data_IF_748144019614
#
_entry.id   IF_748144019614
#
_cell.length_a   1.000
_cell.length_b   1.000
_cell.length_c   1.000
_cell.angle_alpha   90.00
_cell.angle_beta   90.00
_cell.angle_gamma   90.00
#
_symmetry.space_group_name_H-M   'P 1'
#
loop_
_entity.id
_entity.type
_entity.pdbx_description
1 polymer ?
#
# COMPACT_ATOMS: atom_id res chain seq x y z
N UNK A 1 8.79 26.71 -3.15
CA UNK A 1 8.16 28.12 -1.61
C UNK A 1 7.14 28.42 -2.10
N UNK A 2 6.31 27.74 -1.15
CA UNK A 2 4.42 28.69 -1.37
C UNK A 2 3.71 28.51 -0.24
N UNK A 3 3.94 29.40 1.00
CA UNK A 3 3.68 29.80 2.40
C UNK A 3 2.00 29.67 1.84
N UNK A 4 2.06 28.35 2.95
CA UNK A 4 0.27 27.99 2.79
C UNK A 4 -0.16 28.55 4.34
N UNK A 5 -1.47 29.35 4.51
CA UNK A 5 -1.10 30.21 5.40
C UNK A 5 -1.46 28.78 6.57
N UNK A 6 -1.02 29.02 8.01
CA UNK A 6 -0.92 28.40 8.95
C UNK A 6 -2.35 28.68 10.37
N UNK A 7 -3.22 28.06 9.58
CA UNK A 7 -4.37 27.91 10.01
C UNK A 7 -4.26 27.26 11.76
N UNK A 8 -4.03 28.12 13.07
CA UNK A 8 -4.36 27.82 13.83
C UNK A 8 -4.05 26.64 14.55
N UNK A 9 -2.93 26.08 14.89
CA UNK A 9 -2.34 24.43 14.37
C UNK A 9 -2.22 23.75 15.86
N UNK A 10 -3.29 22.95 16.30
CA UNK A 10 -2.33 22.34 17.50
C UNK A 10 -1.20 21.71 17.33
N UNK A 11 0.06 21.81 18.24
CA UNK A 11 1.17 21.88 18.03
C UNK A 11 1.23 19.92 17.80
N UNK A 12 0.84 19.56 18.44
CA UNK A 12 0.70 17.88 18.63
C UNK A 12 0.38 17.09 17.00
N UNK A 13 -0.61 18.00 16.61
CA UNK A 13 -1.58 17.36 15.32
C UNK A 13 -0.27 17.49 13.91
N UNK A 14 0.71 18.97 14.16
CA UNK A 14 1.28 19.06 12.75
C UNK A 14 2.45 18.59 13.25
N UNK A 15 2.83 17.86 14.68
CA UNK A 15 4.07 16.51 15.13
C UNK A 15 3.67 15.75 14.25
N UNK A 16 3.02 14.96 14.83
CA UNK A 16 2.42 13.67 14.03
C UNK A 16 2.22 14.18 12.52
N UNK A 17 2.50 14.51 11.46
CA UNK A 17 2.36 15.01 10.21
C UNK A 17 3.29 14.77 9.95
N UNK A 18 4.53 15.21 10.27
CA UNK A 18 5.88 15.09 9.55
C UNK A 18 6.42 13.96 10.04
N UNK A 19 6.16 13.38 11.57
CA UNK A 19 6.55 11.84 11.80
C UNK A 19 5.91 11.00 10.83
N UNK A 20 4.81 10.93 10.49
CA UNK A 20 3.87 9.97 9.49
C UNK A 20 3.82 9.74 7.84
N UNK A 21 4.08 11.36 7.37
CA UNK A 21 3.76 11.36 5.97
C UNK A 21 5.42 11.62 5.45
N UNK A 22 5.88 10.02 4.64
CA UNK A 22 7.31 10.00 4.20
C UNK A 22 8.31 11.11 2.83
N UNK A 23 6.71 11.95 2.69
CA UNK A 23 7.29 12.96 2.02
C UNK A 23 7.69 14.78 2.44
N UNK A 24 7.22 14.52 3.98
CA UNK A 24 7.56 15.68 4.85
C UNK A 24 8.66 15.94 5.60
N UNK A 25 8.93 14.37 6.24
CA UNK A 25 10.39 14.26 6.87
C UNK A 25 11.87 15.27 6.39
N UNK A 26 11.83 16.17 7.25
CA UNK A 26 12.91 17.15 6.78
C UNK A 26 14.65 16.21 6.86
N UNK A 27 14.63 15.35 7.66
CA UNK A 27 15.91 14.54 7.61
C UNK A 27 16.41 13.60 6.52
N UNK A 28 17.47 13.54 6.99
CA UNK A 28 17.71 12.53 5.80
C UNK A 28 17.56 10.59 5.88
N UNK A 29 17.04 10.28 5.09
CA UNK A 29 15.85 8.80 5.08
C UNK A 29 14.57 8.79 5.40
N UNK A 30 14.61 7.64 6.02
CA UNK A 30 13.22 7.71 6.74
C UNK A 30 12.98 8.23 8.10
N UNK A 31 12.00 8.64 8.09
CA UNK A 31 11.60 9.51 9.57
C UNK A 31 11.48 7.87 10.40
N UNK A 32 11.31 8.20 11.50
CA UNK A 32 12.30 6.68 12.69
C UNK A 32 10.55 6.18 13.06
N UNK A 33 9.55 6.73 12.71
CA UNK A 33 7.88 6.26 12.75
C UNK A 33 7.69 4.99 11.08
N UNK A 34 8.61 5.51 10.53
CA UNK A 34 8.44 5.19 9.04
C UNK A 34 9.05 3.95 8.98
N UNK A 35 10.95 3.88 9.99
CA UNK A 35 11.62 2.90 9.69
C UNK A 35 10.79 1.36 10.71
N UNK A 36 10.28 2.46 12.32
CA UNK A 36 9.57 1.11 12.94
C UNK A 36 8.04 0.59 11.98
N UNK A 37 7.38 1.14 11.48
CA UNK A 37 6.17 0.38 10.27
C UNK A 37 6.76 -0.04 9.34
N UNK A 38 8.14 0.16 8.52
CA UNK A 38 8.67 -0.68 7.28
C UNK A 38 8.73 -1.78 7.96
N UNK A 39 9.59 -2.03 9.31
CA UNK A 39 9.66 -3.24 10.42
C UNK A 39 8.65 -3.89 10.33
N UNK A 40 7.80 -3.68 10.94
CA UNK A 40 6.28 -3.82 11.37
C UNK A 40 5.67 -4.95 10.13
N UNK A 41 5.75 -4.32 8.54
CA UNK A 41 5.44 -4.29 7.71
C UNK A 41 6.59 -5.92 7.27
N UNK A 42 7.52 -5.79 7.40
CA UNK A 42 8.33 -6.85 7.05
C UNK A 42 8.19 -8.02 8.16
N UNK A 43 7.67 -7.91 9.58
CA UNK A 43 7.83 -8.94 9.84
C UNK A 43 6.04 -9.55 9.75
N UNK A 44 5.55 -8.83 9.54
CA UNK A 44 4.49 -9.18 9.31
C UNK A 44 3.63 -10.52 8.31
N UNK A 45 4.60 -9.86 7.17
CA UNK A 45 4.97 -10.59 6.03
C UNK A 45 5.63 -11.75 6.17
N UNK A 46 7.10 -11.30 6.90
CA UNK A 46 7.74 -12.66 7.46
C UNK A 46 6.46 -14.10 7.88
N UNK A 47 6.44 -13.43 8.93
CA UNK A 47 4.69 -13.79 9.23
C UNK A 47 3.89 -15.12 8.83
N UNK A 48 3.48 -14.11 7.70
CA UNK A 48 2.35 -14.84 6.83
C UNK A 48 2.84 -15.57 5.49
N UNK A 49 4.54 -15.23 5.40
CA UNK A 49 5.06 -16.64 4.46
C UNK A 49 5.30 -17.95 5.34
N UNK A 50 5.73 -17.61 6.43
CA UNK A 50 5.56 -18.62 7.54
C UNK A 50 4.04 -19.80 7.60
N UNK A 51 3.08 -18.61 7.28
CA UNK A 51 2.26 -19.29 7.88
C UNK A 51 1.52 -20.21 6.87
N UNK A 52 2.14 -20.01 5.08
CA UNK A 52 2.35 -20.45 4.29
C UNK A 52 2.67 -22.02 4.27
N UNK A 53 3.27 -22.41 5.29
CA UNK A 53 4.02 -23.96 4.95
C UNK A 53 2.90 -24.56 6.11
N UNK A 54 2.26 -25.62 5.31
CA UNK A 54 1.44 -26.72 6.17
C UNK A 54 1.82 -27.15 7.64
N UNK A 55 3.03 -27.63 7.36
CA UNK A 55 3.99 -28.46 8.31
C UNK A 55 4.06 -27.26 9.61
N UNK A 56 4.38 -26.10 9.40
CA UNK A 56 4.79 -24.90 10.61
C UNK A 56 3.16 -24.70 10.99
N UNK A 57 2.13 -24.55 9.94
CA UNK A 57 0.90 -24.16 10.87
C UNK A 57 -0.11 -24.93 11.69
N UNK A 58 0.65 -26.64 11.41
CA UNK A 58 -0.46 -27.71 12.21
C UNK A 58 0.09 -27.23 13.30
N UNK A 59 -1.19 -27.56 14.25
CA UNK A 59 -1.22 -27.17 15.42
C UNK A 59 -0.60 -25.81 16.66
N UNK A 60 -0.41 -24.92 15.74
CA UNK A 60 -0.09 -23.58 15.68
C UNK A 60 -1.25 -22.51 15.03
N UNK A 61 -2.28 -22.94 14.58
CA UNK A 61 -3.13 -22.22 13.92
C UNK A 61 -3.50 -20.78 14.51
N UNK A 62 -3.94 -20.97 16.07
CA UNK A 62 -4.51 -19.83 16.94
C UNK A 62 -3.62 -18.52 16.83
N UNK A 63 -2.29 -19.20 17.06
CA UNK A 63 -0.97 -18.21 17.53
C UNK A 63 -1.13 -17.43 15.96
N UNK A 64 -0.75 -18.19 14.92
CA UNK A 64 -1.17 -17.21 13.63
C UNK A 64 -1.71 -16.74 13.49
N UNK A 65 -3.10 -16.96 14.01
CA UNK A 65 -4.65 -16.00 14.07
C UNK A 65 -4.31 -14.77 15.06
N UNK A 66 -4.09 -15.09 15.94
CA UNK A 66 -3.36 -14.10 16.62
C UNK A 66 -2.67 -12.98 16.36
N UNK A 67 -1.44 -13.15 15.97
CA UNK A 67 -0.21 -12.83 15.55
C UNK A 67 -0.96 -11.87 14.79
N UNK A 68 -1.25 -12.66 12.65
CA UNK A 68 -2.02 -11.83 12.38
C UNK A 68 -3.22 -10.92 12.79
N UNK A 69 -3.96 -10.60 13.78
CA UNK A 69 -4.91 -9.87 14.36
C UNK A 69 -4.08 -8.63 15.30
N UNK A 70 -3.17 -9.00 15.75
CA UNK A 70 -2.16 -7.77 16.45
C UNK A 70 -1.83 -7.09 15.32
N UNK A 71 -1.30 -7.72 14.25
CA UNK A 71 -0.58 -6.67 13.00
C UNK A 71 -1.59 -5.66 12.43
N UNK A 72 -2.48 -6.63 12.59
CA UNK A 72 -3.71 -6.10 11.23
C UNK A 72 -4.38 -4.86 12.20
N UNK A 73 -4.61 -5.02 13.75
CA UNK A 73 -5.14 -3.75 14.36
C UNK A 73 -4.28 -2.93 14.81
N UNK A 74 -2.66 -2.87 14.81
CA UNK A 74 -1.38 -2.13 14.52
C UNK A 74 -1.63 -1.67 13.33
N UNK A 75 -1.71 -2.09 12.18
CA UNK A 75 -2.14 -1.62 10.90
C UNK A 75 -3.41 -0.69 10.79
N UNK A 76 -4.61 -0.78 11.27
CA UNK A 76 -5.63 0.06 11.10
C UNK A 76 -5.69 1.11 11.95
N UNK A 77 -4.75 1.05 13.59
CA UNK A 77 -4.43 2.29 14.36
C UNK A 77 -3.86 3.42 13.67
N UNK A 78 -2.62 2.69 13.11
CA UNK A 78 -1.91 3.72 11.58
C UNK A 78 -2.68 4.57 10.84
N UNK A 79 -3.40 3.61 10.01
CA UNK A 79 -4.50 4.17 8.72
C UNK A 79 -5.12 5.19 9.55
N UNK A 80 -5.66 4.86 10.63
CA UNK A 80 -7.00 5.97 11.16
C UNK A 80 -6.22 6.88 11.45
N UNK A 81 -4.99 7.22 12.64
CA UNK A 81 -4.02 8.08 12.36
C UNK A 81 -3.62 8.87 11.14
N UNK A 82 -3.27 8.40 10.19
CA UNK A 82 -3.21 8.94 8.85
C UNK A 82 -4.25 9.94 8.42
N UNK A 83 -5.15 9.14 8.28
CA UNK A 83 -6.51 9.65 8.03
C UNK A 83 -6.62 11.23 8.74
N UNK A 84 -6.72 10.88 10.09
CA UNK A 84 -6.93 12.97 10.92
C UNK A 84 -5.99 13.20 10.75
N UNK A 85 -4.78 13.10 10.38
CA UNK A 85 -3.45 14.10 10.15
C UNK A 85 -3.42 14.43 9.01
N UNK A 86 -3.98 13.62 7.69
CA UNK A 86 -4.15 13.91 6.52
C UNK A 86 -4.64 15.57 6.60
N UNK A 87 -5.96 15.65 7.42
CA UNK A 87 -6.52 16.87 7.21
C UNK A 87 -5.68 18.16 7.76
N UNK A 88 -4.16 17.93 7.85
CA UNK A 88 -3.35 18.95 8.23
C UNK A 88 -3.06 19.74 6.55
N UNK A 89 -2.96 18.69 5.82
CA UNK A 89 -2.78 19.14 4.66
C UNK A 89 -4.20 19.84 3.83
N UNK A 90 -3.81 21.39 3.05
CA UNK A 90 -4.68 22.36 2.90
C UNK A 90 -5.16 21.16 1.46
N UNK A 91 -4.63 20.56 0.93
CA UNK A 91 -5.30 19.63 -0.12
C UNK A 91 -6.32 18.68 0.46
N UNK A 92 -6.08 17.84 1.91
CA UNK A 92 -7.09 17.31 2.25
C UNK A 92 -7.85 17.59 3.19
N UNK A 93 -8.05 19.15 3.58
CA UNK A 93 -9.02 19.24 4.49
C UNK A 93 -10.08 19.50 4.44
N UNK A 94 -10.91 19.09 5.39
CA UNK A 94 -12.30 19.03 5.42
C UNK A 94 -12.88 17.35 5.04
N UNK A 95 -14.09 16.95 4.89
CA UNK A 95 -14.80 15.69 5.28
C UNK A 95 -14.49 15.19 3.63
N UNK A 96 -14.84 16.47 2.52
CA UNK A 96 -14.24 16.09 1.37
C UNK A 96 -12.61 15.94 0.82
N UNK A 97 -12.30 16.35 1.59
CA UNK A 97 -10.57 16.24 1.34
C UNK A 97 -10.29 15.24 2.17
N UNK A 98 -10.42 14.56 3.08
CA UNK A 98 -10.71 13.20 3.72
C UNK A 98 -10.77 12.12 2.83
N UNK A 99 -12.43 12.42 2.27
CA UNK A 99 -12.64 11.08 1.39
C UNK A 99 -11.48 11.01 0.17
N UNK A 100 -11.12 12.48 -0.55
CA UNK A 100 -10.20 12.50 -1.45
C UNK A 100 -8.86 11.77 -0.98
N UNK A 101 -8.36 11.71 0.44
CA UNK A 101 -7.05 11.01 0.53
C UNK A 101 -7.23 9.59 0.49
N UNK A 102 -8.08 9.07 1.51
CA UNK A 102 -9.12 7.70 1.02
C UNK A 102 -9.01 6.91 0.10
N UNK A 103 -8.76 7.63 -1.64
CA UNK A 103 -8.87 7.43 -2.52
C UNK A 103 -7.62 7.67 -3.15
N UNK A 104 -6.63 7.74 -2.87
CA UNK A 104 -5.12 7.84 -2.64
C UNK A 104 -4.34 6.44 -3.18
N UNK A 105 -3.87 5.52 -4.03
CA UNK A 105 -3.71 4.66 -3.58
C UNK A 105 -2.72 3.82 -2.89
N UNK A 106 -2.14 4.27 -1.86
CA UNK A 106 -1.64 4.48 -0.41
C UNK A 106 -2.23 4.36 0.36
N UNK A 107 -3.60 4.78 0.45
CA UNK A 107 -4.76 4.72 1.54
C UNK A 107 -5.05 3.50 1.23
N UNK A 108 -5.96 3.13 -0.31
CA UNK A 108 -6.62 1.95 -0.74
C UNK A 108 -5.64 0.81 -0.18
N UNK A 109 -4.66 0.97 -0.52
CA UNK A 109 -3.38 -0.53 -0.75
C UNK A 109 -3.26 -0.64 1.66
N UNK A 110 -3.77 0.50 2.01
CA UNK A 110 -3.89 0.11 3.57
C UNK A 110 -5.22 -0.21 4.02
N UNK A 111 -5.83 0.07 3.25
CA UNK A 111 -7.43 -0.32 3.51
C UNK A 111 -7.62 -1.97 3.11
N UNK A 112 -7.05 -2.28 1.74
CA UNK A 112 -7.22 -3.85 1.26
C UNK A 112 -6.50 -4.63 2.34
N UNK A 113 -5.48 -4.15 2.85
CA UNK A 113 -4.87 -5.21 3.61
C UNK A 113 -4.74 -5.23 5.18
N UNK A 114 -6.42 -4.52 5.65
CA UNK A 114 -7.05 -4.51 6.92
C UNK A 114 -8.23 -5.44 6.91
N UNK A 115 -8.64 -5.67 5.43
CA UNK A 115 -9.71 -6.25 4.92
C UNK A 115 -9.88 -7.78 5.09
N UNK A 116 -9.05 -8.32 5.27
CA UNK A 116 -9.06 -9.75 5.01
C UNK A 116 -9.45 -10.19 6.53
N UNK A 117 -8.89 -9.98 7.36
CA UNK A 117 -9.26 -10.10 8.98
C UNK A 117 -10.78 -9.94 9.48
N UNK A 118 -11.12 -8.64 8.82
CA UNK A 118 -12.50 -8.09 8.97
C UNK A 118 -13.28 -8.52 8.65
N UNK A 119 -13.62 -9.03 7.30
CA UNK A 119 -14.16 -10.34 7.16
C UNK A 119 -14.09 -11.73 7.03
N UNK A 120 -13.01 -12.03 8.02
CA UNK A 120 -13.33 -13.40 8.63
C UNK A 120 -14.19 -13.55 9.84
N UNK A 121 -14.06 -11.87 10.88
CA UNK A 121 -14.83 -11.28 11.28
C UNK A 121 -16.31 -11.88 11.19
N UNK A 122 -16.65 -11.42 10.25
CA UNK A 122 -17.88 -11.14 9.87
C UNK A 122 -18.58 -12.18 9.12
N UNK A 123 -17.86 -13.25 9.17
CA UNK A 123 -18.54 -14.43 8.29
C UNK A 123 -19.11 -14.63 7.23
N UNK A 124 -18.14 -13.93 6.26
CA UNK A 124 -18.48 -13.92 4.69
C UNK A 124 -18.46 -15.58 4.22
N UNK A 125 -19.24 -15.87 2.92
CA UNK A 125 -18.66 -16.89 1.76
C UNK A 125 -17.71 -17.00 1.63
N UNK A 126 -17.35 -18.31 1.66
CA UNK A 126 -15.94 -19.68 1.71
C UNK A 126 -15.12 -19.25 0.09
N UNK A 127 -16.20 -18.71 -0.57
CA UNK A 127 -15.36 -18.21 -1.82
C UNK A 127 -14.38 -16.65 -1.33
N UNK A 128 -15.33 -15.98 -1.11
CA UNK A 128 -14.55 -14.60 -0.70
C UNK A 128 -13.64 -14.43 0.04
N UNK A 129 -13.73 -15.60 1.17
CA UNK A 129 -12.50 -15.82 2.17
C UNK A 129 -11.41 -16.16 1.57
N UNK A 130 -11.16 -17.10 0.53
CA UNK A 130 -10.46 -17.37 -0.39
C UNK A 130 -9.57 -16.11 -1.01
N UNK A 131 -10.49 -15.42 -1.95
CA UNK A 131 -10.03 -14.33 -2.51
C UNK A 131 -9.37 -13.16 -1.51
N UNK A 132 -9.96 -12.77 -0.66
CA UNK A 132 -9.20 -12.01 0.34
C UNK A 132 -8.13 -12.93 0.90
N UNK A 133 -7.60 -13.99 0.81
CA UNK A 133 -6.44 -14.10 1.45
C UNK A 133 -5.03 -14.31 0.54
N UNK A 134 -5.88 -13.61 -1.04
CA UNK A 134 -4.82 -12.51 -2.17
C UNK A 134 -4.76 -11.47 -1.41
N UNK A 135 -5.47 -10.36 -0.40
CA UNK A 135 -4.98 -9.07 -0.03
C UNK A 135 -3.88 -9.25 0.85
N UNK A 136 -3.63 -10.10 1.25
CA UNK A 136 -2.60 -10.24 2.36
C UNK A 136 -0.94 -10.03 1.68
N UNK A 137 -0.58 -10.18 0.09
CA UNK A 137 0.44 -10.09 -0.43
C UNK A 137 0.46 -8.37 -1.15
N UNK A 138 -0.65 -7.58 -0.79
CA UNK A 138 -1.13 -6.06 -0.55
C UNK A 138 -0.30 -5.67 0.68
N UNK A 139 -0.34 -6.30 1.22
CA UNK A 139 0.48 -5.46 2.91
C UNK A 139 2.19 -5.23 2.49
N UNK A 140 2.82 -6.37 1.09
CA UNK A 140 4.31 -6.25 1.17
C UNK A 140 4.14 -5.02 -0.05
N UNK A 141 2.84 -4.86 -0.66
CA UNK A 141 2.98 -3.51 -1.61
C UNK A 141 3.18 -2.14 -0.51
N UNK A 142 2.34 -2.05 0.13
CA UNK A 142 2.77 -1.04 1.21
C UNK A 142 4.04 -0.59 1.44
N UNK A 143 5.09 -1.69 1.80
CA UNK A 143 6.51 -1.19 1.57
C UNK A 143 6.99 -0.37 0.12
N UNK A 144 6.44 -0.60 -0.91
CA UNK A 144 6.49 0.24 -1.95
C UNK A 144 6.33 1.34 -1.89
N UNK A 145 5.44 1.86 -0.68
CA UNK A 145 5.37 3.48 -0.85
C UNK A 145 7.10 4.37 0.05
N UNK A 146 7.41 3.17 0.85
CA UNK A 146 8.58 3.77 1.18
C UNK A 146 9.55 4.23 0.50
N UNK A 147 10.10 3.60 -1.17
CA UNK A 147 10.80 3.60 -1.92
C UNK A 147 10.91 4.57 -3.03
N UNK A 148 11.87 5.45 -2.15
CA UNK A 148 11.75 6.78 -3.55
C UNK A 148 12.09 6.10 -4.74
N UNK A 149 12.16 4.74 -5.08
CA UNK A 149 13.05 3.83 -5.89
C UNK A 149 11.25 3.91 -6.89
N UNK A 150 10.47 3.46 -6.48
CA UNK A 150 8.68 3.56 -7.13
C UNK A 150 8.87 4.84 -7.85
N UNK A 151 8.82 6.17 -6.70
CA UNK A 151 8.65 7.26 -7.60
C UNK A 151 9.79 7.95 -8.40
N UNK A 152 11.02 7.43 -8.56
CA UNK A 152 11.78 7.45 -9.42
C UNK A 152 11.69 6.71 -10.57
N UNK A 153 11.05 5.52 -10.38
CA UNK A 153 11.01 4.89 -11.66
C UNK A 153 9.62 5.55 -12.40
N UNK A 154 8.39 6.07 -11.42
CA UNK A 154 7.31 6.59 -11.78
C UNK A 154 7.23 7.54 -12.99
N UNK A 155 8.20 8.56 -12.69
CA UNK A 155 8.68 9.67 -13.22
C UNK A 155 9.44 9.67 -14.19
N UNK A 156 10.52 8.47 -14.57
CA UNK A 156 11.24 8.32 -15.39
C UNK A 156 10.52 7.22 -16.36
N UNK A 157 9.26 6.19 -16.23
CA UNK A 157 8.41 5.74 -16.81
C UNK A 157 7.40 7.17 -17.61
N UNK A 158 6.90 8.07 -16.63
CA UNK A 158 6.08 9.43 -17.05
C UNK A 158 6.87 10.24 -17.76
N UNK A 159 7.82 10.30 -17.86
CA UNK A 159 8.68 11.33 -18.98
C UNK A 159 9.21 10.83 -20.29
N UNK A 160 9.15 9.21 -19.91
CA UNK A 160 9.19 8.28 -21.55
C UNK A 160 7.93 7.91 -21.79
N UNK A 161 6.94 8.24 -21.18
CA UNK A 161 5.64 7.01 -22.08
C UNK A 161 5.52 7.02 -23.28
N UNK A 162 5.95 8.67 -24.30
CA UNK A 162 5.57 8.00 -25.56
C UNK A 162 6.50 6.80 -26.16
N UNK A 163 7.00 7.50 -25.88
CA UNK A 163 8.12 6.28 -26.51
C UNK A 163 8.17 4.56 -26.41
N UNK A 164 7.95 5.05 -25.12
CA UNK A 164 7.09 3.37 -24.35
C UNK A 164 6.10 3.12 -25.14
N UNK A 165 5.21 3.64 -25.23
CA UNK A 165 4.21 3.43 -26.24
C UNK A 165 4.07 3.00 -27.28
N UNK A 166 4.99 3.74 -28.22
CA UNK A 166 5.52 3.94 -29.56
C UNK A 166 5.97 2.22 -29.52
N UNK A 167 6.85 1.94 -28.72
CA UNK A 167 7.40 0.84 -28.68
C UNK A 167 6.66 -0.37 -28.80
N UNK A 168 6.08 -0.19 -27.25
CA UNK A 168 5.20 -1.11 -27.50
C UNK A 168 3.82 -1.65 -28.19
N UNK A 169 3.45 -0.55 -29.06
CA UNK A 169 2.75 -0.85 -30.34
C UNK A 169 3.18 -1.85 -31.03
N UNK A 170 4.52 -1.10 -31.66
CA UNK A 170 5.15 -1.94 -33.11
C UNK A 170 5.44 -3.24 -32.13
N UNK A 171 6.02 -3.62 -31.14
CA UNK A 171 6.21 -5.26 -30.47
C UNK A 171 4.40 -5.39 -30.79
N UNK A 172 3.84 -4.68 -29.92
CA UNK A 172 2.08 -5.40 -30.74
C UNK A 172 1.95 -5.77 -31.55
N UNK A 173 2.06 -5.19 -32.86
CA UNK A 173 1.72 -5.08 -34.36
C UNK A 173 2.18 -6.84 -34.81
N UNK A 174 4.15 -6.50 -34.33
CA UNK A 174 4.71 -7.74 -35.00
C UNK A 174 4.24 -9.40 -34.17
N UNK A 175 4.12 -8.73 -32.76
CA UNK A 175 3.26 -10.01 -32.41
C UNK A 175 2.00 -10.72 -32.96
N UNK A 176 1.24 -9.87 -33.45
CA UNK A 176 0.28 -10.32 -33.94
C UNK A 176 0.09 -11.18 -35.37
N UNK A 177 0.82 -10.22 -36.09
CA UNK A 177 1.08 -10.90 -37.15
C UNK A 177 2.14 -12.12 -37.69
N UNK A 178 3.21 -11.98 -36.60
CA UNK A 178 3.95 -13.17 -36.28
C UNK A 178 3.18 -14.98 -35.98
N UNK A 179 1.66 -14.21 -34.87
CA UNK A 179 0.96 -15.18 -34.62
C UNK A 179 0.09 -15.69 -35.49
N UNK A 180 -0.43 -14.62 -36.26
CA UNK A 180 -1.40 -14.78 -37.89
C UNK A 180 -0.66 -15.84 -38.98
N UNK A 181 0.64 -15.05 -39.15
CA UNK A 181 1.49 -15.89 -40.18
C UNK A 181 1.43 -17.62 -39.48
N UNK A 182 2.20 -17.80 -38.06
CA UNK A 182 2.25 -19.28 -37.60
C UNK A 182 0.94 -20.01 -37.53
N UNK A 183 -0.46 -19.32 -37.36
CA UNK A 183 -1.35 -19.96 -37.65
C UNK A 183 -2.04 -20.26 -38.71
N UNK A 184 -1.27 -19.69 -39.94
CA UNK A 184 -1.45 -20.31 -41.34
C UNK A 184 -0.66 -21.32 -41.94
N UNK A 185 0.56 -21.34 -41.63
CA UNK A 185 1.43 -22.34 -41.80
C UNK A 185 1.50 -23.33 -40.95
N UNK A 186 0.81 -24.16 -39.68
CA UNK A 186 0.28 -24.82 -38.81
C UNK A 186 -0.89 -25.34 -39.91
#
# INVERSE_FOLDING_TARGET
MSDLPLRNKTPLRHHLYCYLEPTVWPGKGLSPVNKVLAVLIALATAAAILESEPVILTGRESVFFIVEAVFTVLFAIEYLLRLWVAGENARYSGIAGRLRYMATPAAIMDFLAILPLLLTTFGTEAFLLRLFRLTRILRVARLGRFSRAFEAISQALHSRRFELMMSAGIAGMLLLFSSTVLYLVE
#
